data_IF_381410172251
#
_entry.id   IF_381410172251
#
_cell.length_a   1.000
_cell.length_b   1.000
_cell.length_c   1.000
_cell.angle_alpha   90.00
_cell.angle_beta   90.00
_cell.angle_gamma   90.00
#
_symmetry.space_group_name_H-M   'P 1'
#
loop_
_entity.id
_entity.type
_entity.pdbx_description
1 polymer ?
#
# COMPACT_ATOMS: atom_id res chain seq x y z
N UNK A 1 99.08 -50.00 8.00
CA UNK A 1 97.97 -48.86 7.97
C UNK A 1 97.64 -48.43 6.52
N UNK A 2 96.88 -49.13 6.03
CA UNK A 2 95.85 -48.83 4.80
C UNK A 2 94.57 -47.71 4.90
N UNK A 3 94.62 -46.90 4.48
CA UNK A 3 93.65 -45.60 4.13
C UNK A 3 92.45 -46.01 3.52
N UNK A 4 91.43 -46.86 3.56
CA UNK A 4 90.37 -46.59 2.18
C UNK A 4 89.70 -45.39 1.67
N UNK A 5 89.64 -45.25 0.73
CA UNK A 5 88.88 -44.36 0.16
C UNK A 5 87.39 -44.16 0.03
N UNK A 6 86.39 -43.09 0.50
CA UNK A 6 85.05 -43.29 0.08
C UNK A 6 84.54 -42.83 -0.81
N UNK A 7 83.85 -44.41 -1.63
CA UNK A 7 83.17 -43.82 -2.87
C UNK A 7 82.25 -42.93 -3.04
N UNK A 8 81.98 -42.45 -3.27
CA UNK A 8 80.60 -41.13 -3.30
C UNK A 8 79.80 -41.91 -4.11
N UNK A 9 78.84 -42.10 -4.66
CA UNK A 9 77.72 -42.85 -5.32
C UNK A 9 76.72 -41.34 -5.55
N UNK A 10 76.93 -41.26 -6.93
CA UNK A 10 76.35 -40.27 -8.06
C UNK A 10 75.56 -41.24 -7.97
N UNK A 11 73.92 -40.52 -7.91
CA UNK A 11 72.54 -40.81 -8.27
C UNK A 11 72.15 -40.56 -8.81
N UNK A 12 72.12 -41.07 -10.13
CA UNK A 12 72.00 -40.27 -11.74
C UNK A 12 70.40 -40.83 -11.57
N UNK A 13 69.87 -39.93 -11.41
CA UNK A 13 68.21 -40.06 -11.41
C UNK A 13 67.93 -39.58 -13.00
N UNK A 14 67.94 -40.18 -13.91
CA UNK A 14 67.23 -40.61 -15.14
C UNK A 14 65.70 -40.67 -15.12
N UNK A 15 65.11 -39.84 -15.23
CA UNK A 15 63.88 -39.55 -14.99
C UNK A 15 63.43 -40.41 -16.63
N UNK A 16 62.50 -40.96 -16.07
CA UNK A 16 62.29 -42.25 -17.56
C UNK A 16 61.39 -41.52 -18.81
N UNK A 17 61.25 -41.57 -19.93
CA UNK A 17 60.68 -40.19 -21.25
C UNK A 17 59.10 -40.62 -20.53
N UNK A 18 58.66 -41.00 -19.98
CA UNK A 18 57.15 -41.36 -19.51
C UNK A 18 57.19 -40.66 -18.27
N UNK A 19 58.42 -40.18 -17.26
CA UNK A 19 57.57 -39.72 -16.06
C UNK A 19 58.33 -37.94 -16.71
N UNK A 20 58.77 -38.11 -17.69
CA UNK A 20 58.67 -36.44 -18.57
C UNK A 20 57.50 -36.06 -18.86
N UNK A 21 56.99 -37.01 -19.65
CA UNK A 21 55.78 -36.77 -20.55
C UNK A 21 54.37 -36.51 -19.30
N UNK A 22 54.20 -37.27 -18.49
CA UNK A 22 53.78 -37.23 -17.12
C UNK A 22 53.39 -35.94 -16.41
N UNK A 23 54.80 -35.39 -16.33
CA UNK A 23 55.03 -33.79 -15.94
C UNK A 23 54.20 -32.53 -16.65
N UNK A 24 54.63 -32.86 -17.73
CA UNK A 24 54.63 -31.96 -19.16
C UNK A 24 52.88 -32.09 -19.09
N UNK A 25 52.49 -32.95 -19.07
CA UNK A 25 50.98 -33.12 -18.90
C UNK A 25 50.58 -32.32 -18.05
N UNK A 26 50.85 -32.47 -16.74
CA UNK A 26 50.07 -31.82 -15.62
C UNK A 26 50.81 -30.71 -15.68
N UNK A 27 51.58 -29.81 -16.31
CA UNK A 27 52.24 -28.64 -15.98
C UNK A 27 51.03 -28.02 -16.98
N UNK A 28 50.53 -28.59 -18.09
CA UNK A 28 49.62 -28.05 -19.28
C UNK A 28 48.08 -27.70 -18.48
N UNK A 29 47.94 -29.22 -18.02
CA UNK A 29 46.28 -29.11 -17.10
C UNK A 29 46.51 -27.44 -16.27
N UNK A 30 47.65 -27.66 -15.60
CA UNK A 30 47.68 -26.51 -14.08
C UNK A 30 47.48 -25.03 -14.52
N UNK A 31 47.91 -25.08 -16.09
CA UNK A 31 48.00 -23.48 -17.19
C UNK A 31 46.65 -23.47 -17.51
N UNK A 32 46.18 -24.33 -17.95
CA UNK A 32 44.80 -24.25 -18.65
C UNK A 32 43.97 -24.29 -17.20
N UNK A 33 43.80 -24.76 -15.87
CA UNK A 33 43.20 -24.10 -14.99
C UNK A 33 43.41 -23.03 -14.62
N UNK A 34 44.62 -22.71 -14.51
CA UNK A 34 44.97 -21.27 -14.33
C UNK A 34 44.46 -20.32 -15.26
N UNK A 35 44.40 -20.58 -16.61
CA UNK A 35 43.81 -19.51 -17.46
C UNK A 35 42.47 -19.54 -17.15
N UNK A 36 41.99 -20.94 -17.08
CA UNK A 36 40.18 -21.13 -17.03
C UNK A 36 39.67 -19.82 -15.54
N UNK A 37 40.32 -20.22 -14.43
CA UNK A 37 40.06 -19.23 -13.75
C UNK A 37 40.75 -17.94 -13.68
N UNK A 38 41.45 -17.85 -13.97
CA UNK A 38 41.66 -16.10 -14.66
C UNK A 38 40.29 -16.06 -15.22
N UNK A 39 39.93 -16.00 -16.99
CA UNK A 39 39.07 -15.70 -17.20
C UNK A 39 37.92 -15.66 -16.74
N UNK A 40 37.50 -16.78 -16.07
CA UNK A 40 35.94 -16.70 -15.07
C UNK A 40 35.92 -15.18 -14.06
N UNK A 41 37.50 -15.06 -13.61
CA UNK A 41 37.30 -13.76 -12.64
C UNK A 41 37.67 -12.46 -13.75
N UNK A 42 38.31 -12.46 -14.71
CA UNK A 42 38.31 -11.55 -15.83
C UNK A 42 37.00 -11.42 -16.61
N UNK A 43 36.85 -12.34 -16.50
CA UNK A 43 35.47 -11.57 -17.35
C UNK A 43 34.68 -10.46 -16.33
N UNK A 44 35.08 -9.55 -16.76
CA UNK A 44 33.85 -8.42 -16.79
C UNK A 44 32.33 -8.78 -16.30
N UNK A 45 31.94 -9.36 -17.16
CA UNK A 45 30.92 -9.86 -16.87
C UNK A 45 30.07 -10.21 -14.73
N UNK A 46 31.28 -9.11 -14.16
CA UNK A 46 30.87 -9.18 -12.75
C UNK A 46 29.03 -9.11 -12.16
N UNK A 47 28.20 -9.81 -11.83
CA UNK A 47 27.72 -10.06 -11.29
C UNK A 47 27.42 -8.76 -10.10
N UNK A 48 27.70 -7.34 -11.01
CA UNK A 48 26.77 -6.22 -10.43
C UNK A 48 25.78 -6.56 -9.77
N UNK A 49 25.35 -6.84 -9.08
CA UNK A 49 24.47 -6.54 -7.61
C UNK A 49 24.61 -5.15 -7.66
N UNK A 50 24.57 -4.13 -8.62
CA UNK A 50 24.14 -2.82 -8.71
C UNK A 50 22.70 -3.01 -7.78
N UNK A 51 22.48 -2.06 -6.92
CA UNK A 51 21.48 -2.48 -6.53
C UNK A 51 20.34 -1.32 -7.66
N UNK A 52 19.42 -1.81 -8.20
CA UNK A 52 18.73 -1.19 -8.90
C UNK A 52 17.72 0.19 -8.23
N UNK A 53 18.59 1.13 -8.30
CA UNK A 53 18.06 1.89 -7.40
C UNK A 53 17.00 2.98 -8.17
N UNK A 54 16.90 2.56 -9.49
CA UNK A 54 15.56 3.07 -10.65
C UNK A 54 14.31 2.45 -9.46
N UNK A 55 13.65 3.65 -9.46
CA UNK A 55 12.60 3.87 -8.71
C UNK A 55 11.80 3.62 -9.73
N UNK A 56 11.36 2.43 -9.96
CA UNK A 56 10.43 2.18 -11.45
C UNK A 56 9.41 1.65 -10.54
N UNK A 57 8.17 2.04 -10.70
CA UNK A 57 6.75 1.38 -9.69
C UNK A 57 6.41 1.34 -11.28
N UNK A 58 5.90 -0.50 -11.35
CA UNK A 58 5.63 -0.85 -12.72
C UNK A 58 3.96 -0.38 -13.07
N UNK A 59 3.97 -0.47 -14.25
CA UNK A 59 2.10 -0.20 -14.86
C UNK A 59 1.22 -1.54 -14.27
N UNK A 60 1.52 -2.69 -13.73
CA UNK A 60 1.09 -3.45 -13.17
C UNK A 60 0.76 -3.52 -11.72
N UNK A 61 2.17 -2.95 -10.42
CA UNK A 61 1.88 -2.31 -9.35
C UNK A 61 0.88 -1.22 -9.37
N UNK A 62 0.45 -0.47 -10.22
CA UNK A 62 -0.08 0.69 -10.44
C UNK A 62 -1.45 0.15 -10.34
N UNK A 63 -1.82 -0.62 -11.06
CA UNK A 63 -3.03 -1.39 -11.59
C UNK A 63 -4.06 -1.62 -10.64
N UNK A 64 -2.71 -2.94 -9.80
CA UNK A 64 -2.89 -3.69 -8.69
C UNK A 64 -3.09 -2.48 -7.33
N UNK A 65 -2.80 -1.32 -7.55
CA UNK A 65 -3.23 -0.62 -6.39
C UNK A 65 -4.71 -0.09 -7.04
N UNK A 66 -5.16 0.36 -7.81
CA UNK A 66 -6.11 0.90 -8.33
C UNK A 66 -7.39 -0.37 -8.25
N UNK A 67 -7.35 -1.60 -8.45
CA UNK A 67 -8.06 -2.62 -8.20
C UNK A 67 -8.39 -3.38 -6.70
N UNK A 68 -8.14 -2.32 -6.09
CA UNK A 68 -8.06 -2.38 -4.25
C UNK A 68 -9.75 -1.30 -4.48
N UNK A 69 -10.33 -0.89 -5.52
CA UNK A 69 -11.40 0.00 -5.68
C UNK A 69 -11.77 1.12 -4.38
N UNK A 70 -12.64 0.76 -3.60
CA UNK A 70 -12.95 1.59 -2.40
C UNK A 70 -11.78 1.49 -1.33
N UNK A 71 -11.03 2.70 -0.60
CA UNK A 71 -10.45 2.64 0.67
C UNK A 71 -10.95 3.43 1.82
N UNK A 72 -11.38 2.83 2.66
CA UNK A 72 -11.95 3.60 3.90
C UNK A 72 -10.47 4.23 4.57
N UNK A 73 -10.83 5.29 5.05
CA UNK A 73 -9.64 6.27 6.41
C UNK A 73 -10.25 6.62 7.45
N UNK A 74 -11.35 6.78 7.78
CA UNK A 74 -12.30 7.38 8.31
C UNK A 74 -13.56 6.65 8.80
N UNK A 75 -13.41 6.16 9.70
CA UNK A 75 -15.39 5.73 9.89
C UNK A 75 -15.23 6.49 11.69
N UNK A 76 -17.01 6.98 11.56
CA UNK A 76 -17.52 7.96 12.19
C UNK A 76 -18.95 7.29 12.64
N UNK A 77 -19.26 6.84 13.99
CA UNK A 77 -20.46 6.66 13.99
C UNK A 77 -21.55 7.61 15.08
N UNK A 78 -22.04 7.62 14.44
CA UNK A 78 -23.29 8.75 15.14
C UNK A 78 -24.42 8.13 15.33
N UNK A 79 -24.94 9.29 16.08
CA UNK A 79 -26.14 8.68 16.85
C UNK A 79 -26.96 10.14 16.61
N UNK A 80 -28.30 10.42 16.43
CA UNK A 80 -29.43 11.35 15.91
C UNK A 80 -30.68 11.11 16.30
N UNK A 81 -30.98 12.26 17.07
CA UNK A 81 -32.55 11.90 18.04
C UNK A 81 -33.20 12.81 17.27
N UNK A 82 -34.28 12.31 16.48
CA UNK A 82 -35.31 13.67 15.53
C UNK A 82 -36.88 13.21 16.44
N UNK A 83 -37.12 14.37 16.84
CA UNK A 83 -38.74 14.38 17.11
C UNK A 83 -39.48 14.83 16.18
N UNK A 84 -40.50 14.73 15.95
CA UNK A 84 -42.04 15.40 15.59
C UNK A 84 -43.03 15.48 16.21
N UNK A 85 -43.77 16.48 16.47
CA UNK A 85 -45.31 17.05 17.22
C UNK A 85 -46.21 17.44 16.22
N UNK A 86 -47.44 16.62 16.08
CA UNK A 86 -48.17 17.20 15.73
C UNK A 86 -49.80 17.21 16.35
N UNK A 87 -49.76 18.93 16.48
CA UNK A 87 -51.00 19.51 17.44
C UNK A 87 -52.34 19.08 16.83
N UNK A 88 -53.35 18.48 17.89
CA UNK A 88 -54.42 18.16 17.09
C UNK A 88 -55.19 18.94 18.40
N UNK A 89 -56.31 18.80 18.13
CA UNK A 89 -57.83 19.59 18.62
C UNK A 89 -57.74 18.49 19.98
N UNK A 90 -57.55 17.46 20.10
CA UNK A 90 -58.21 16.58 20.94
C UNK A 90 -56.76 16.19 22.06
N UNK A 91 -55.76 16.54 21.78
CA UNK A 91 -54.46 16.51 22.02
C UNK A 91 -52.96 16.18 21.33
N UNK A 92 -52.13 16.33 21.51
CA UNK A 92 -50.99 16.00 20.46
C UNK A 92 -50.49 14.81 20.30
N UNK A 93 -49.89 14.03 19.15
CA UNK A 93 -49.49 13.44 18.47
C UNK A 93 -47.59 13.08 18.89
N UNK A 94 -47.03 12.93 19.27
CA UNK A 94 -45.77 13.43 19.60
C UNK A 94 -44.84 11.52 19.42
N UNK A 95 -43.48 11.71 18.11
CA UNK A 95 -43.16 10.94 18.08
C UNK A 95 -41.29 11.10 17.78
N UNK A 96 -40.67 10.19 18.89
CA UNK A 96 -39.08 10.54 19.26
C UNK A 96 -38.38 9.13 18.38
N UNK A 97 -37.28 9.45 17.72
CA UNK A 97 -36.54 8.25 17.41
C UNK A 97 -35.46 8.36 17.42
N UNK A 98 -34.74 7.10 17.53
CA UNK A 98 -33.12 7.35 17.82
C UNK A 98 -32.63 6.88 16.25
N UNK A 99 -31.44 7.44 15.59
CA UNK A 99 -31.68 6.96 14.63
C UNK A 99 -29.65 6.61 14.78
N UNK A 100 -28.99 5.22 13.97
CA UNK A 100 -27.83 4.99 14.63
C UNK A 100 -27.26 5.27 12.95
N UNK A 101 -25.84 5.47 12.68
CA UNK A 101 -25.33 5.50 11.35
C UNK A 101 -23.56 5.68 11.55
N UNK A 102 -23.70 4.93 10.69
CA UNK A 102 -21.44 4.95 10.46
C UNK A 102 -21.54 5.70 8.95
N UNK A 103 -21.12 6.66 9.28
CA UNK A 103 -20.04 7.12 7.69
C UNK A 103 -18.78 7.06 7.52
N UNK A 104 -18.46 6.57 6.46
CA UNK A 104 -17.84 5.98 6.02
C UNK A 104 -16.81 6.90 5.45
N UNK A 105 -15.68 7.30 5.22
CA UNK A 105 -14.74 8.28 4.65
C UNK A 105 -13.53 7.82 4.15
N UNK A 106 -13.23 7.81 2.91
CA UNK A 106 -12.10 7.41 1.72
C UNK A 106 -12.24 7.96 0.18
N UNK A 107 -11.60 7.39 -0.25
CA UNK A 107 -11.38 7.49 -1.64
C UNK A 107 -11.83 6.84 -2.47
N UNK A 108 -12.14 6.19 -3.58
CA UNK A 108 -12.45 5.40 -4.60
C UNK A 108 -10.85 5.76 -5.99
N UNK A 109 -10.62 4.47 -5.54
CA UNK A 109 -9.53 4.38 -6.59
C UNK A 109 -9.71 4.24 -8.30
N UNK A 110 -10.59 3.78 -8.29
CA UNK A 110 -11.25 3.69 -9.72
C UNK A 110 -11.79 5.30 -10.34
N UNK A 111 -11.95 5.72 -9.70
CA UNK A 111 -11.77 7.44 -9.77
C UNK A 111 -10.42 8.00 -10.18
N UNK A 112 -9.69 7.35 -10.22
CA UNK A 112 -8.01 8.41 -10.23
C UNK A 112 -7.82 8.04 -11.82
N UNK A 113 -7.00 9.03 -12.13
CA UNK A 113 -6.10 9.26 -13.44
C UNK A 113 -5.50 7.75 -13.47
N UNK A 114 -4.84 7.32 -14.95
CA UNK A 114 -4.02 6.27 -14.86
C UNK A 114 -2.90 6.29 -14.08
N UNK A 115 -2.08 7.86 -14.43
CA UNK A 115 -0.72 8.24 -13.46
C UNK A 115 -0.77 8.76 -12.25
N UNK A 116 -2.13 8.40 -11.73
CA UNK A 116 -1.92 9.35 -10.47
C UNK A 116 -0.94 8.46 -9.20
N UNK A 117 -0.29 7.48 -9.86
CA UNK A 117 1.49 7.42 -9.25
C UNK A 117 2.30 7.42 -10.48
N UNK A 118 3.36 8.33 -10.00
CA UNK A 118 4.24 8.30 -10.96
C UNK A 118 5.63 8.66 -10.43
N UNK A 119 7.42 8.48 -11.34
CA UNK A 119 8.41 9.09 -11.01
C UNK A 119 8.46 10.17 -11.15
N UNK A 120 9.27 10.89 -10.55
CA UNK A 120 8.88 12.59 -10.77
C UNK A 120 10.86 12.90 -9.88
N UNK A 121 11.76 12.56 -10.84
CA UNK A 121 13.20 12.78 -10.40
C UNK A 121 13.76 11.33 -9.84
N UNK A 122 13.89 11.35 -8.26
CA UNK A 122 14.31 10.39 -7.48
C UNK A 122 13.19 9.99 -6.83
N UNK A 123 11.88 10.43 -6.93
CA UNK A 123 10.61 10.53 -5.77
C UNK A 123 9.48 9.57 -6.80
N UNK A 124 8.63 9.01 -5.86
CA UNK A 124 7.27 8.78 -6.53
C UNK A 124 6.32 9.63 -6.05
N UNK A 125 5.75 10.13 -6.94
CA UNK A 125 4.54 11.12 -6.80
C UNK A 125 3.35 10.30 -6.92
N UNK A 126 2.54 10.51 -5.78
CA UNK A 126 1.01 10.30 -5.62
C UNK A 126 -0.05 10.86 -5.54
N UNK A 127 -0.72 11.07 -6.59
CA UNK A 127 -1.86 12.33 -6.26
C UNK A 127 -3.24 11.23 -5.97
N UNK A 128 -3.63 11.46 -4.96
CA UNK A 128 -4.84 11.12 -4.60
C UNK A 128 -5.75 11.77 -4.81
N UNK A 129 -7.11 11.35 -5.11
CA UNK A 129 -8.64 11.40 -5.26
C UNK A 129 -9.03 12.17 -3.83
N UNK A 130 -10.17 13.27 -3.94
CA UNK A 130 -10.39 13.71 -3.31
C UNK A 130 -11.09 12.31 -2.00
N UNK A 131 -11.28 13.15 -0.99
CA UNK A 131 -12.09 12.08 0.31
C UNK A 131 -13.32 11.84 -0.08
N UNK A 132 -14.00 11.07 -0.08
CA UNK A 132 -15.51 11.59 -0.44
C UNK A 132 -16.33 10.13 0.76
N UNK A 133 -17.67 10.18 1.05
CA UNK A 133 -18.12 9.10 1.34
C UNK A 133 -18.19 7.90 0.76
N UNK A 134 -18.36 6.81 1.19
CA UNK A 134 -17.74 5.67 0.25
C UNK A 134 -19.35 4.88 0.14
N UNK A 135 -20.31 5.08 1.31
CA UNK A 135 -21.54 4.70 1.41
C UNK A 135 -22.90 5.74 1.74
N UNK A 136 -23.53 5.76 0.94
CA UNK A 136 -24.64 6.61 1.32
C UNK A 136 -25.71 5.72 1.84
N UNK A 137 -25.93 4.86 2.26
CA UNK A 137 -26.73 4.10 3.40
C UNK A 137 -26.54 3.84 4.48
N UNK A 138 -25.71 4.45 5.02
CA UNK A 138 -24.89 5.06 6.12
C UNK A 138 -25.82 4.45 7.47
N UNK A 139 -27.41 4.70 7.43
CA UNK A 139 -28.08 4.69 8.30
C UNK A 139 -28.55 3.29 8.56
N UNK A 140 -28.00 2.54 9.95
CA UNK A 140 -28.72 1.27 10.08
C UNK A 140 -30.12 1.12 10.70
N UNK A 141 -31.09 1.16 10.10
CA UNK A 141 -32.31 0.55 9.52
C UNK A 141 -32.59 -0.37 10.76
N UNK A 142 -32.11 -1.48 11.27
CA UNK A 142 -32.31 -2.20 11.48
C UNK A 142 -32.11 -2.04 13.37
N UNK A 143 -30.99 -1.24 13.52
CA UNK A 143 -31.19 -0.60 15.17
C UNK A 143 -32.10 0.96 15.37
N UNK A 144 -32.27 1.21 14.54
CA UNK A 144 -33.50 2.43 14.83
C UNK A 144 -34.46 1.55 15.43
N UNK A 145 -34.54 3.30 16.63
CA UNK A 145 -35.58 2.87 17.33
C UNK A 145 -36.96 3.77 17.67
N UNK A 146 -37.82 3.58 17.99
CA UNK A 146 -39.17 4.63 18.46
C UNK A 146 -38.31 4.61 20.02
N UNK A 147 -38.26 6.05 20.39
CA UNK A 147 -37.90 5.69 21.40
C UNK A 147 -39.22 6.30 22.52
N UNK A 148 -40.26 7.18 22.10
CA UNK A 148 -41.82 7.63 22.70
C UNK A 148 -42.55 7.80 20.92
N UNK A 149 -43.81 7.12 21.26
CA UNK A 149 -44.55 7.00 20.09
C UNK A 149 -46.04 7.26 21.03
N UNK A 150 -46.58 8.49 20.64
CA UNK A 150 -48.24 8.72 20.98
C UNK A 150 -48.71 9.41 19.57
N UNK A 151 -49.82 8.35 19.24
CA UNK A 151 -50.58 8.54 18.65
C UNK A 151 -50.28 8.16 16.81
N UNK A 152 -51.22 8.61 15.96
CA UNK A 152 -51.50 7.70 14.75
C UNK A 152 -50.41 8.14 13.65
N UNK A 153 -49.27 7.29 13.17
CA UNK A 153 -48.04 8.08 12.27
C UNK A 153 -47.72 7.23 10.91
N UNK A 154 -47.79 7.84 10.29
CA UNK A 154 -47.84 7.03 8.57
C UNK A 154 -46.01 6.87 8.20
N UNK A 155 -46.28 5.75 6.87
CA UNK A 155 -44.84 5.34 6.77
C UNK A 155 -44.40 6.85 6.07
N UNK A 156 -45.00 7.89 5.80
CA UNK A 156 -44.33 9.02 5.17
C UNK A 156 -44.17 9.97 6.30
N UNK A 157 -44.45 9.75 7.72
CA UNK A 157 -44.00 10.93 8.87
C UNK A 157 -42.87 9.92 9.29
N UNK A 158 -42.66 8.96 8.86
CA UNK A 158 -41.11 8.08 9.33
C UNK A 158 -40.12 8.46 8.36
N UNK A 159 -40.59 8.64 7.09
CA UNK A 159 -39.97 8.84 5.81
C UNK A 159 -39.22 10.11 6.27
N UNK A 160 -40.10 10.94 6.56
CA UNK A 160 -39.20 12.52 6.85
C UNK A 160 -38.45 12.40 7.93
N UNK A 161 -38.89 11.97 8.71
CA UNK A 161 -37.85 12.00 10.05
C UNK A 161 -36.53 11.42 9.56
N UNK A 162 -36.84 10.16 9.20
CA UNK A 162 -35.40 9.61 8.46
C UNK A 162 -34.06 10.75 7.44
N UNK A 163 -35.43 10.98 6.72
CA UNK A 163 -34.70 12.27 5.82
C UNK A 163 -33.79 13.40 6.86
N UNK A 164 -34.64 13.61 7.70
CA UNK A 164 -34.09 14.61 8.64
C UNK A 164 -32.89 14.18 9.47
N UNK A 165 -32.87 12.38 9.71
CA UNK A 165 -31.95 12.52 10.75
C UNK A 165 -30.41 12.21 9.78
N UNK A 166 -30.65 11.63 8.43
CA UNK A 166 -29.61 11.66 7.54
C UNK A 166 -28.91 12.91 6.88
N UNK A 167 -29.45 13.97 6.82
CA UNK A 167 -29.27 15.34 6.54
C UNK A 167 -28.28 15.75 8.14
N UNK A 168 -28.56 15.59 9.24
CA UNK A 168 -28.04 15.99 10.56
C UNK A 168 -26.63 15.01 10.51
N UNK A 169 -27.32 13.89 9.73
CA UNK A 169 -25.64 13.26 10.12
C UNK A 169 -24.53 13.34 9.38
N UNK A 170 -24.83 13.88 8.07
CA UNK A 170 -24.15 14.36 6.97
C UNK A 170 -23.79 16.17 7.65
N UNK A 171 -24.54 16.36 8.18
CA UNK A 171 -24.00 17.96 8.54
C UNK A 171 -22.24 17.80 9.58
N UNK A 172 -22.68 16.99 10.37
CA UNK A 172 -22.33 16.82 11.61
C UNK A 172 -20.89 16.34 11.24
N UNK A 173 -21.25 14.85 10.19
CA UNK A 173 -19.46 14.18 9.90
C UNK A 173 -18.89 14.78 8.81
N UNK A 174 -19.52 15.19 8.13
CA UNK A 174 -18.60 15.95 6.66
C UNK A 174 -17.92 17.18 6.93
N UNK A 175 -17.09 17.66 7.95
CA UNK A 175 -17.01 19.23 9.08
C UNK A 175 -15.76 18.64 8.28
N UNK A 176 -14.58 19.64 8.14
CA UNK A 176 -13.37 19.76 7.63
C UNK A 176 -12.59 19.23 8.75
N UNK A 177 -12.79 19.23 9.62
CA UNK A 177 -11.65 18.46 10.52
C UNK A 177 -11.83 16.61 10.50
N UNK A 178 -12.86 16.39 9.98
CA UNK A 178 -13.01 14.94 9.69
C UNK A 178 -12.35 14.56 8.26
N UNK A 179 -12.42 15.19 7.59
CA UNK A 179 -12.10 15.50 6.05
C UNK A 179 -10.61 15.53 6.22
N UNK A 180 -9.74 16.05 6.94
CA UNK A 180 -8.20 16.59 6.79
C UNK A 180 -7.93 15.04 7.86
N UNK A 181 -8.78 14.75 8.80
CA UNK A 181 -8.78 13.36 9.24
C UNK A 181 -8.50 11.87 8.12
N UNK A 182 -9.20 11.97 7.26
CA UNK A 182 -9.23 10.80 6.41
C UNK A 182 -8.31 11.39 5.94
N UNK A 183 -8.05 12.54 5.27
CA UNK A 183 -6.60 12.93 4.39
C UNK A 183 -5.18 12.68 5.18
N UNK A 184 -5.03 12.48 6.45
CA UNK A 184 -4.04 12.51 6.76
C UNK A 184 -3.83 11.05 6.94
N UNK A 185 -5.12 10.31 7.60
CA UNK A 185 -5.18 8.72 7.79
C UNK A 185 -4.50 8.47 5.70
N UNK A 186 -4.87 8.57 4.45
CA UNK A 186 -4.59 8.29 3.50
C UNK A 186 -3.34 8.46 3.14
N UNK A 187 -2.88 9.13 3.55
CA UNK A 187 -1.54 10.08 3.60
C UNK A 187 -0.45 8.88 3.68
N UNK A 188 -0.67 8.77 5.43
CA UNK A 188 0.45 7.93 6.04
C UNK A 188 0.04 6.57 5.31
N UNK A 189 -0.96 5.82 4.55
CA UNK A 189 -1.59 4.78 4.40
C UNK A 189 -0.35 4.68 3.34
N UNK A 190 -0.66 5.37 2.80
CA UNK A 190 -0.28 5.47 1.17
C UNK A 190 1.53 5.64 1.51
N UNK A 191 1.72 6.71 2.05
CA UNK A 191 3.56 6.37 2.85
C UNK A 191 3.77 5.45 2.73
N UNK A 192 3.21 4.52 3.93
CA UNK A 192 3.42 3.00 4.10
C UNK A 192 3.77 2.07 2.86
N UNK A 193 2.63 2.01 2.31
CA UNK A 193 2.31 1.59 1.07
C UNK A 193 3.65 1.49 -0.10
N UNK A 194 4.15 2.75 -0.41
CA UNK A 194 5.35 3.05 -1.15
C UNK A 194 6.34 2.71 -0.20
N UNK A 195 6.45 2.80 0.88
CA UNK A 195 7.51 2.54 1.89
C UNK A 195 7.69 1.09 1.34
N UNK A 196 6.74 0.43 1.93
CA UNK A 196 6.97 -1.28 1.64
C UNK A 196 7.11 -1.95 0.57
N UNK A 197 6.87 -1.01 -0.53
CA UNK A 197 7.40 -1.57 -1.75
C UNK A 197 8.47 -0.95 -2.28
N UNK A 198 9.75 -0.46 -1.31
CA UNK A 198 10.85 -0.25 -1.22
C UNK A 198 11.59 1.06 -2.06
N UNK A 199 10.16 2.40 -2.28
CA UNK A 199 10.24 3.43 -2.66
C UNK A 199 10.82 4.72 -1.30
N UNK A 200 12.15 4.71 -1.59
CA UNK A 200 12.36 5.47 -0.44
C UNK A 200 11.90 6.99 -0.14
N UNK A 201 11.72 7.64 -1.47
CA UNK A 201 11.55 9.33 -1.80
C UNK A 201 9.72 9.37 -2.23
N UNK A 202 8.81 9.68 -1.47
CA UNK A 202 7.60 9.54 -1.00
C UNK A 202 7.04 10.83 -0.92
N UNK A 203 6.68 11.69 -2.20
CA UNK A 203 5.58 12.63 -2.49
C UNK A 203 3.79 12.16 -2.42
N UNK A 204 3.43 12.83 -1.49
CA UNK A 204 1.92 12.49 -1.50
C UNK A 204 1.04 13.63 -1.93
N UNK A 205 0.30 14.07 -3.09
CA UNK A 205 -0.74 15.05 -3.13
C UNK A 205 -2.27 14.82 -2.74
N UNK A 206 -2.72 15.75 -1.98
CA UNK A 206 -4.80 15.02 -1.71
C UNK A 206 -4.89 15.92 -3.05
N UNK A 207 -6.22 15.76 -3.69
CA UNK A 207 -6.88 16.24 -4.60
C UNK A 207 -7.63 17.09 -3.12
N UNK A 208 -8.18 18.63 -3.69
CA UNK A 208 -9.10 19.45 -1.91
C UNK A 208 -10.33 18.37 -2.64
N UNK A 209 -11.13 18.56 -1.47
CA UNK A 209 -12.43 18.18 -1.70
C UNK A 209 -13.32 19.27 -1.68
N UNK A 210 -14.07 19.02 -2.37
CA UNK A 210 -15.03 19.91 -3.09
C UNK A 210 -16.61 20.00 -2.14
N UNK A 211 -16.86 20.34 -1.32
CA UNK A 211 -18.31 20.34 -0.99
C UNK A 211 -19.16 20.87 -2.01
N UNK A 212 -20.17 20.16 -2.37
CA UNK A 212 -21.30 20.71 -3.29
C UNK A 212 -22.25 21.62 -2.61
N UNK A 213 -21.42 22.74 -3.11
CA UNK A 213 -22.31 24.02 -2.90
C UNK A 213 -24.11 23.54 -3.09
N UNK A 214 -24.70 23.41 -1.58
CA UNK A 214 -26.20 23.10 -1.53
C UNK A 214 -26.60 24.55 -2.50
N UNK A 215 -27.40 24.33 -3.86
CA UNK A 215 -27.96 25.37 -4.41
C UNK A 215 -29.69 25.17 -3.68
#
# INVERSE_FOLDING_TARGET
METMPNKQFKRNHRFSLMTRLKIAIAIVVVVCLGIFVWKLFSSKNGFSLSPNNDINITPTQIQSIRDIGQWEFLAINNEEIIDTVRHGFFGDAELVRIYYGTLRLGIDLQDTDKDFIRVQGDSILVQLPPIKLLDHQFIDEARTTSFFEKGDWTAKDRDDMYQRAYEAMLERCLVEQNIKSAERNANQQFFRLMKAMGHENVIIRNTPYMQKSKK
#
